data_IF_207573394882
#
_entry.id   IF_207573394882
#
_cell.length_a   1.000
_cell.length_b   1.000
_cell.length_c   1.000
_cell.angle_alpha   90.00
_cell.angle_beta   90.00
_cell.angle_gamma   90.00
#
_symmetry.space_group_name_H-M   'P 1'
#
loop_
_entity.id
_entity.type
_entity.pdbx_description
1 polymer ?
#
# COMPACT_ATOMS: atom_id res chain seq x y z
N UNK A 1 -18.52 2.47 2.99
CA UNK A 1 -17.71 3.12 2.06
C UNK A 1 -18.81 3.90 1.14
N UNK A 2 -17.57 5.15 0.31
CA UNK A 2 -18.37 5.91 -0.31
C UNK A 2 -18.92 5.42 -1.64
N UNK A 3 -20.14 6.26 -1.91
CA UNK A 3 -20.59 5.38 -3.55
C UNK A 3 -20.86 6.92 -4.62
N UNK A 4 -21.16 6.99 -5.90
CA UNK A 4 -22.02 7.93 -6.75
C UNK A 4 -20.66 9.01 -6.76
N UNK A 5 -21.57 10.04 -7.09
CA UNK A 5 -20.70 11.90 -6.96
C UNK A 5 -19.36 12.15 -6.08
N UNK A 6 -19.52 11.26 -4.69
CA UNK A 6 -18.91 11.33 -3.64
C UNK A 6 -17.45 10.14 -3.61
N UNK A 7 -17.86 9.06 -3.86
CA UNK A 7 -16.48 8.26 -4.61
C UNK A 7 -15.64 8.97 -5.73
N UNK A 8 -16.31 9.51 -6.54
CA UNK A 8 -15.77 10.17 -7.53
C UNK A 8 -14.90 11.26 -6.99
N UNK A 9 -15.44 11.78 -6.07
CA UNK A 9 -14.81 12.89 -5.18
C UNK A 9 -13.50 12.49 -5.08
N UNK A 10 -13.99 11.61 -4.62
CA UNK A 10 -12.38 10.61 -3.44
C UNK A 10 -11.61 10.47 -4.25
N UNK A 11 -12.12 9.32 -5.41
CA UNK A 11 -10.88 9.28 -6.56
C UNK A 11 -10.21 10.33 -6.92
N UNK A 12 -10.61 11.46 -7.15
CA UNK A 12 -10.41 13.12 -8.25
C UNK A 12 -9.26 13.56 -6.96
N UNK A 13 -9.32 13.91 -5.68
CA UNK A 13 -9.06 14.14 -3.80
C UNK A 13 -7.38 13.40 -4.02
N UNK A 14 -7.66 11.93 -4.07
CA UNK A 14 -6.50 11.02 -3.74
C UNK A 14 -5.49 11.00 -5.46
N UNK A 15 -6.11 11.50 -6.34
CA UNK A 15 -5.09 11.37 -7.59
C UNK A 15 -4.12 12.91 -7.15
N UNK A 16 -4.99 13.83 -6.94
CA UNK A 16 -4.49 15.23 -6.61
C UNK A 16 -3.70 15.03 -5.16
N UNK A 17 -3.83 14.42 -4.47
CA UNK A 17 -2.71 14.31 -3.06
C UNK A 17 -1.53 13.65 -3.57
N UNK A 18 -1.53 12.23 -4.53
CA UNK A 18 -0.69 11.75 -5.18
C UNK A 18 0.30 12.29 -6.05
N UNK A 19 -0.25 13.48 -6.33
CA UNK A 19 0.19 14.23 -7.49
C UNK A 19 0.30 13.42 -9.11
N UNK A 20 -0.05 12.56 -8.99
CA UNK A 20 -0.03 11.92 -10.31
C UNK A 20 -1.66 12.93 -11.26
N UNK A 21 -1.95 12.20 -12.85
CA UNK A 21 -2.08 12.19 -13.66
C UNK A 21 -3.07 11.63 -13.84
N UNK A 22 -4.47 11.61 -14.49
CA UNK A 22 -5.46 10.56 -14.61
C UNK A 22 -5.20 9.47 -15.41
N UNK A 23 -4.45 9.81 -16.59
CA UNK A 23 -3.68 9.32 -17.67
C UNK A 23 -2.68 7.89 -16.99
N UNK A 24 -1.99 8.63 -15.93
CA UNK A 24 -0.59 7.96 -15.06
C UNK A 24 -1.29 6.95 -14.42
N UNK A 25 -2.94 7.17 -13.86
CA UNK A 25 -3.90 6.14 -12.85
C UNK A 25 -4.00 4.98 -14.37
N UNK A 26 -4.76 5.49 -15.24
CA UNK A 26 -4.83 4.95 -16.30
C UNK A 26 -4.30 3.45 -16.51
N UNK A 27 -2.81 4.00 -17.50
CA UNK A 27 -1.96 3.28 -17.79
C UNK A 27 -1.68 1.68 -16.21
N UNK A 28 -1.42 2.85 -15.03
CA UNK A 28 -0.88 1.98 -13.92
C UNK A 28 -2.17 0.70 -13.68
N UNK A 29 -3.67 0.84 -14.18
CA UNK A 29 -4.24 0.27 -14.03
C UNK A 29 -5.23 -0.96 -14.92
N UNK A 30 -4.51 -0.32 -16.14
CA UNK A 30 -4.29 -0.91 -17.51
C UNK A 30 -5.68 -0.53 -18.18
N UNK A 31 -6.14 0.36 -18.00
CA UNK A 31 -7.69 0.89 -18.74
C UNK A 31 -7.30 1.94 -19.92
N UNK A 32 -8.22 2.22 -20.23
CA UNK A 32 -7.82 3.51 -21.35
C UNK A 32 -8.45 4.83 -20.28
N UNK A 33 -7.62 6.08 -20.72
CA UNK A 33 -8.00 7.35 -19.98
C UNK A 33 -9.40 7.52 -19.63
N UNK A 34 -10.14 7.07 -20.40
CA UNK A 34 -11.70 8.10 -20.73
C UNK A 34 -12.17 6.93 -19.17
N UNK A 35 -12.18 5.99 -18.79
CA UNK A 35 -12.45 4.69 -17.70
C UNK A 35 -12.10 5.71 -16.46
N UNK A 36 -11.23 6.26 -16.53
CA UNK A 36 -10.52 7.24 -14.82
C UNK A 36 -11.65 8.31 -14.98
N UNK A 37 -11.57 8.49 -16.02
CA UNK A 37 -12.78 10.36 -16.69
C UNK A 37 -14.13 9.83 -15.83
N UNK A 38 -14.21 8.40 -16.22
CA UNK A 38 -15.85 8.17 -15.54
C UNK A 38 -16.20 7.74 -13.98
N UNK A 39 -15.38 7.08 -13.81
CA UNK A 39 -14.89 7.17 -12.47
C UNK A 39 -14.70 8.42 -11.59
N UNK A 40 -14.05 9.23 -11.84
CA UNK A 40 -13.88 10.54 -11.19
C UNK A 40 -15.45 11.58 -11.27
N UNK A 41 -16.06 11.28 -12.60
CA UNK A 41 -17.51 12.20 -12.81
C UNK A 41 -18.65 11.56 -12.72
N UNK A 42 -18.71 10.08 -12.12
CA UNK A 42 -19.86 9.30 -11.65
C UNK A 42 -19.72 8.31 -10.42
N UNK A 43 -18.47 8.13 -10.11
CA UNK A 43 -18.30 7.29 -8.86
C UNK A 43 -18.76 5.55 -9.30
N UNK A 44 -18.56 5.47 -11.11
CA UNK A 44 -18.87 4.66 -10.89
C UNK A 44 -17.88 3.66 -11.35
N UNK A 45 -17.15 2.71 -10.62
CA UNK A 45 -16.02 1.47 -10.61
C UNK A 45 -16.58 0.05 -10.36
N UNK A 46 -15.91 -1.01 -11.01
CA UNK A 46 -15.98 -2.17 -10.37
C UNK A 46 -15.11 -2.42 -8.88
N UNK A 47 -15.78 -3.43 -8.19
CA UNK A 47 -15.71 -3.64 -6.61
C UNK A 47 -14.07 -4.14 -6.93
N UNK A 48 -13.65 -4.96 -7.69
CA UNK A 48 -12.57 -5.53 -8.01
C UNK A 48 -11.35 -4.25 -7.58
N UNK A 49 -11.65 -3.72 -8.77
CA UNK A 49 -10.60 -2.46 -9.30
C UNK A 49 -10.97 -1.42 -8.02
N UNK A 50 -12.11 -1.40 -7.34
CA UNK A 50 -11.69 -0.06 -6.40
C UNK A 50 -11.03 -0.67 -5.15
N UNK A 51 -11.09 -1.89 -4.81
CA UNK A 51 -10.47 -2.81 -3.56
C UNK A 51 -8.72 -2.38 -4.35
N UNK A 52 -8.40 -2.64 -5.48
CA UNK A 52 -7.10 -2.37 -6.34
C UNK A 52 -6.82 -0.57 -5.88
N UNK A 53 -7.61 -0.15 -5.83
CA UNK A 53 -7.09 1.40 -6.10
C UNK A 53 -6.99 2.37 -4.55
N UNK A 54 -8.17 1.41 -3.56
CA UNK A 54 -7.93 1.72 -2.13
C UNK A 54 -6.61 1.28 -1.85
N UNK A 55 -5.77 0.45 -1.82
CA UNK A 55 -4.55 -0.52 -1.85
C UNK A 55 -3.39 0.46 -2.88
N UNK A 56 -3.80 1.20 -3.58
CA UNK A 56 -2.68 1.96 -4.37
C UNK A 56 -2.57 3.78 -3.96
N UNK A 57 -3.93 3.65 -3.08
CA UNK A 57 -3.92 4.98 -2.72
C UNK A 57 -3.49 4.99 -1.22
N UNK A 58 -3.27 3.98 -0.65
CA UNK A 58 -3.30 3.93 1.06
C UNK A 58 -1.87 4.02 1.51
N UNK A 59 -0.99 4.49 0.67
CA UNK A 59 -0.23 5.66 1.25
C UNK A 59 -0.59 6.82 1.39
N UNK A 60 -1.17 7.74 0.46
CA UNK A 60 -1.03 8.80 0.47
C UNK A 60 -2.88 9.36 1.14
N UNK A 61 -3.37 8.63 1.78
CA UNK A 61 -5.00 8.91 1.90
C UNK A 61 -5.79 7.20 2.67
N UNK A 62 -5.80 7.87 4.05
CA UNK A 62 -6.51 6.50 5.11
C UNK A 62 -7.68 6.32 4.19
N UNK A 63 -7.80 4.73 5.25
CA UNK A 63 -9.28 3.87 4.94
C UNK A 63 -10.58 5.01 4.92
N UNK A 64 -10.72 5.66 5.63
CA UNK A 64 -11.59 6.88 6.19
C UNK A 64 -12.04 7.54 4.93
N UNK A 65 -10.92 8.35 3.89
CA UNK A 65 -11.11 8.37 2.64
C UNK A 65 -12.42 8.11 1.92
N UNK A 66 -11.94 7.08 2.07
CA UNK A 66 -13.03 5.82 1.03
C UNK A 66 -14.51 5.53 1.74
N UNK A 67 -14.73 6.05 2.86
CA UNK A 67 -15.89 6.16 3.91
C UNK A 67 -15.72 4.71 4.37
N UNK A 68 -14.18 3.94 4.76
CA UNK A 68 -14.20 2.77 5.32
C UNK A 68 -14.55 3.25 6.86
N UNK A 69 -15.37 2.04 7.43
CA UNK A 69 -15.01 2.23 8.67
C UNK A 69 -13.48 1.27 9.33
N UNK A 70 -13.28 1.39 10.20
CA UNK A 70 -11.74 0.79 10.62
C UNK A 70 -12.06 -0.76 10.66
N UNK A 71 -13.01 -1.31 10.89
CA UNK A 71 -13.52 -2.83 10.60
C UNK A 71 -13.10 -3.16 9.34
N UNK A 72 -13.93 -2.28 8.32
CA UNK A 72 -14.07 -2.16 6.33
C UNK A 72 -12.59 -2.34 6.17
N UNK A 73 -11.96 -1.33 7.04
CA UNK A 73 -10.55 -1.63 6.26
C UNK A 73 -9.32 -2.49 6.44
N UNK A 74 -9.84 -3.23 7.62
CA UNK A 74 -9.28 -4.42 8.24
C UNK A 74 -9.46 -5.37 7.29
N UNK A 75 -10.34 -5.73 6.56
CA UNK A 75 -11.18 -6.46 6.03
C UNK A 75 -10.47 -6.47 4.69
N UNK A 76 -10.40 -5.35 4.04
CA UNK A 76 -9.57 -5.10 2.79
C UNK A 76 -8.55 -5.33 2.57
N UNK A 77 -7.77 -5.11 3.32
CA UNK A 77 -6.34 -5.43 3.53
C UNK A 77 -6.09 -7.20 3.62
N UNK A 78 -6.74 -7.95 4.77
CA UNK A 78 -6.61 -9.33 4.68
C UNK A 78 -7.65 -10.00 3.30
N UNK A 79 -8.21 -9.39 2.69
CA UNK A 79 -8.63 -9.49 1.43
C UNK A 79 -7.57 -9.94 -0.19
N UNK A 80 -6.46 -9.32 0.61
CA UNK A 80 -5.79 -8.79 -0.98
C UNK A 80 -4.46 -9.47 -0.73
N UNK A 81 -4.46 -10.52 0.39
CA UNK A 81 -3.28 -11.57 1.10
C UNK A 81 -4.52 -13.12 1.11
N UNK A 82 -4.79 -13.98 -0.02
CA UNK A 82 -5.34 -14.99 0.06
C UNK A 82 -4.08 -16.04 0.68
N UNK A 83 -3.46 -15.96 -0.03
CA UNK A 83 -1.90 -16.68 0.84
C UNK A 83 -1.57 -16.52 2.27
N UNK A 84 -1.82 -15.59 2.96
CA UNK A 84 -1.34 -14.85 4.46
C UNK A 84 -2.38 -15.02 5.43
N UNK A 85 -3.92 -15.14 4.73
CA UNK A 85 -4.92 -15.26 5.73
C UNK A 85 -4.56 -16.46 6.81
N UNK A 86 -3.80 -17.57 6.05
CA UNK A 86 -3.92 -19.09 6.85
C UNK A 86 -2.52 -19.24 7.76
N UNK A 87 -2.05 -18.16 8.61
CA UNK A 87 -0.72 -18.72 8.81
C UNK A 87 0.37 -17.09 9.48
N UNK A 88 -0.17 -15.48 9.13
CA UNK A 88 0.47 -14.91 10.09
C UNK A 88 -0.06 -14.70 11.31
N UNK A 89 0.94 -14.50 12.01
CA UNK A 89 0.59 -14.18 13.83
C UNK A 89 0.28 -12.32 13.50
N UNK A 90 -0.29 -12.00 14.59
CA UNK A 90 -0.36 -10.05 14.74
C UNK A 90 0.74 -9.82 14.63
N UNK A 91 2.21 -10.37 14.96
CA UNK A 91 2.96 -9.61 14.92
C UNK A 91 4.03 -9.74 13.71
N UNK A 92 3.49 -10.63 12.60
CA UNK A 92 3.99 -10.58 11.56
C UNK A 92 2.82 -9.71 10.13
N UNK A 93 1.71 -9.10 11.21
CA UNK A 93 1.27 -8.55 10.05
C UNK A 93 1.74 -6.72 10.63
N UNK A 94 1.93 -6.58 11.79
CA UNK A 94 2.47 -5.56 11.68
C UNK A 94 4.02 -5.21 11.66
N UNK A 95 4.80 -6.28 11.62
CA UNK A 95 6.23 -6.05 10.70
C UNK A 95 5.95 -6.07 9.23
N UNK A 96 5.33 -6.68 8.67
CA UNK A 96 4.78 -6.70 7.42
C UNK A 96 4.44 -4.99 7.49
N UNK A 97 3.44 -4.20 7.48
CA UNK A 97 3.20 -2.95 8.17
C UNK A 97 4.17 -1.72 8.10
N UNK A 98 4.90 -2.28 8.56
CA UNK A 98 5.70 -1.22 9.11
C UNK A 98 6.78 -1.19 8.28
N UNK A 99 7.32 -2.82 7.53
CA UNK A 99 7.76 -2.77 6.31
C UNK A 99 7.40 -1.91 5.01
N UNK A 100 5.86 -2.00 4.82
CA UNK A 100 5.28 -0.99 3.70
C UNK A 100 5.46 0.41 3.90
N UNK A 101 5.42 0.54 5.25
CA UNK A 101 5.51 1.77 5.76
C UNK A 101 7.05 2.63 5.47
N UNK A 102 8.29 2.02 5.30
CA UNK A 102 9.64 2.06 5.16
C UNK A 102 9.52 2.00 3.70
N UNK A 103 8.86 1.68 2.72
CA UNK A 103 9.26 1.03 1.49
C UNK A 103 9.83 2.60 1.40
N UNK A 104 9.11 3.70 1.36
CA UNK A 104 9.03 5.36 1.07
C UNK A 104 10.07 5.92 1.77
N UNK A 105 10.84 5.54 2.96
CA UNK A 105 11.67 6.42 3.73
C UNK A 105 12.86 5.68 3.93
N UNK A 106 13.32 4.85 3.09
CA UNK A 106 14.82 4.16 2.75
C UNK A 106 15.75 4.31 1.53
N UNK A 107 16.84 4.92 2.29
CA UNK A 107 17.44 5.02 1.17
C UNK A 107 17.82 3.98 0.21
N UNK A 108 18.60 4.68 -1.05
CA UNK A 108 18.66 3.57 -2.05
C UNK A 108 19.44 2.58 -1.86
N UNK A 109 20.51 2.61 -0.84
CA UNK A 109 20.62 1.27 -0.19
C UNK A 109 20.23 0.25 0.39
N UNK A 110 19.85 1.15 1.23
CA UNK A 110 18.85 -0.37 2.37
C UNK A 110 17.54 -0.53 1.47
N UNK A 111 17.02 -0.08 0.51
CA UNK A 111 16.40 -0.37 -0.50
C UNK A 111 16.79 -1.62 -1.47
N UNK A 112 17.87 -1.58 -1.94
CA UNK A 112 18.76 -2.74 -2.46
C UNK A 112 18.84 -4.08 -1.38
N UNK A 113 19.03 -3.50 -0.02
CA UNK A 113 19.45 -4.56 1.04
C UNK A 113 18.17 -5.46 1.47
N UNK A 114 16.82 -4.76 1.63
CA UNK A 114 15.60 -5.02 1.59
C UNK A 114 14.95 -6.47 0.21
N UNK A 115 15.31 -5.66 -0.99
CA UNK A 115 15.34 -6.86 -1.67
C UNK A 115 15.77 -8.03 -1.82
N UNK A 116 17.16 -7.78 -1.69
CA UNK A 116 18.06 -8.85 -1.46
C UNK A 116 17.65 -9.64 -0.43
N UNK A 117 16.66 -9.21 1.05
CA UNK A 117 16.21 -10.30 2.13
C UNK A 117 14.84 -10.73 2.01
N UNK A 118 14.36 -10.11 1.06
CA UNK A 118 13.21 -10.55 0.27
C UNK A 118 12.96 -11.56 -0.18
N UNK A 119 13.95 -11.75 -1.71
CA UNK A 119 14.19 -12.93 -2.15
C UNK A 119 14.75 -13.86 -1.57
N UNK A 120 15.72 -13.58 -0.86
CA UNK A 120 16.14 -15.04 0.13
C UNK A 120 15.20 -15.64 1.15
N UNK A 121 13.96 -14.88 1.90
CA UNK A 121 13.31 -15.10 2.47
C UNK A 121 12.03 -16.32 1.28
N UNK A 122 11.78 -15.80 0.09
CA UNK A 122 11.59 -16.46 -0.96
C UNK A 122 11.90 -17.83 -1.22
N UNK A 123 13.44 -17.79 -1.40
CA UNK A 123 13.61 -18.74 -1.84
C UNK A 123 14.11 -19.70 -0.68
N UNK A 124 13.57 -19.28 0.69
CA UNK A 124 14.15 -20.53 2.03
C UNK A 124 15.02 -20.18 2.21
N UNK A 125 15.92 -19.34 1.97
CA UNK A 125 17.27 -19.29 2.02
C UNK A 125 18.29 -17.92 2.97
N UNK A 126 17.03 -17.60 4.21
CA UNK A 126 16.86 -16.79 5.10
C UNK A 126 18.32 -16.92 5.92
N UNK A 127 19.13 -16.20 6.22
CA UNK A 127 20.41 -16.12 6.86
C UNK A 127 20.15 -15.76 8.62
N UNK A 128 21.36 -15.71 9.65
CA UNK A 128 21.28 -15.00 10.37
C UNK A 128 21.59 -13.41 10.04
N UNK A 129 22.31 -14.09 9.43
CA UNK A 129 22.71 -12.35 8.70
C UNK A 129 21.91 -11.15 7.79
N UNK A 130 20.96 -11.74 7.69
CA UNK A 130 19.95 -11.33 7.03
C UNK A 130 18.97 -10.75 8.13
N UNK A 131 18.72 -11.73 9.27
CA UNK A 131 17.96 -10.93 10.35
C UNK A 131 18.85 -9.89 11.00
N UNK A 132 19.98 -10.18 11.40
CA UNK A 132 20.69 -9.36 11.53
C UNK A 132 20.88 -7.57 10.95
N UNK A 133 21.46 -8.12 9.77
CA UNK A 133 20.98 -6.90 8.96
C UNK A 133 19.35 -5.97 8.98
N UNK A 134 18.19 -6.68 9.07
CA UNK A 134 17.05 -6.00 8.81
C UNK A 134 16.93 -5.48 10.06
N UNK A 135 17.24 -5.87 11.24
CA UNK A 135 17.50 -5.44 12.70
C UNK A 135 18.34 -4.17 12.78
N UNK A 136 19.71 -3.85 11.95
CA UNK A 136 20.49 -2.53 11.84
C UNK A 136 19.54 -1.37 11.39
N UNK A 137 18.81 -2.42 10.23
CA UNK A 137 18.09 -1.26 9.42
C UNK A 137 17.22 -0.67 9.81
N UNK A 138 15.92 -1.25 10.25
CA UNK A 138 15.10 -0.64 11.74
C UNK A 138 15.57 0.17 12.65
N UNK A 139 16.72 -0.17 13.27
CA UNK A 139 17.21 0.62 14.54
C UNK A 139 17.54 2.24 13.87
N UNK A 140 18.37 1.86 12.70
CA UNK A 140 18.77 3.46 12.15
C UNK A 140 17.57 4.04 11.53
N UNK A 141 16.17 3.65 11.46
CA UNK A 141 15.11 4.70 11.22
C UNK A 141 14.18 5.11 12.22
N UNK A 142 14.03 4.39 13.42
CA UNK A 142 14.15 4.45 14.99
C UNK A 142 15.03 5.81 15.19
N UNK A 143 16.13 5.89 15.52
CA UNK A 143 16.97 6.81 15.51
C UNK A 143 16.78 8.07 14.45
N UNK A 144 16.51 7.92 13.59
CA UNK A 144 16.03 9.44 12.77
C UNK A 144 14.63 10.03 12.82
N UNK A 145 13.58 9.34 13.56
CA UNK A 145 12.29 9.79 14.35
C UNK A 145 12.80 10.90 15.35
N UNK A 146 13.67 10.29 16.12
CA UNK A 146 14.31 11.59 17.69
C UNK A 146 14.88 13.12 17.04
N UNK A 147 14.86 12.94 16.10
CA UNK A 147 15.84 14.35 15.48
C UNK A 147 14.45 15.20 14.23
N UNK A 148 13.80 15.16 13.96
CA UNK A 148 12.45 16.07 13.36
C UNK A 148 11.43 16.11 14.57
#
# INVERSE_FOLDING_TARGET
>A
MLTGSELGAAIESAIVAKKITKKALADRFGIKPPSVQTWVKHGRIDKSKLIELIAYFSDTVPPEHWGLTAKEADLVVRSKHPAAAAALTAEEYYALDTLYSLRGKTTPRSMKALESIEQAANEGRLTEDDILLLERIAKRFENQKQHD
#
